data_IF_267876081931
#
_entry.id   IF_267876081931
#
_cell.length_a   1.000
_cell.length_b   1.000
_cell.length_c   1.000
_cell.angle_alpha   90.00
_cell.angle_beta   90.00
_cell.angle_gamma   90.00
#
_symmetry.space_group_name_H-M   'P 1'
#
loop_
_entity.id
_entity.type
_entity.pdbx_description
1 polymer ?
#
# COMPACT_ATOMS: atom_id res chain seq x y z
N UNK A 1 -8.82 17.88 13.60
CA UNK A 1 -7.39 18.39 14.07
C UNK A 1 -6.47 17.91 12.49
N UNK A 2 -6.62 18.36 11.81
CA UNK A 2 -5.89 18.26 10.55
C UNK A 2 -4.54 18.59 10.48
N UNK A 3 -4.09 17.35 11.70
CA UNK A 3 -2.25 17.43 11.58
C UNK A 3 -2.01 17.78 10.29
N UNK A 4 -1.36 19.16 9.92
CA UNK A 4 -0.59 19.54 8.23
C UNK A 4 0.69 18.76 8.50
N UNK A 5 0.68 18.44 7.54
CA UNK A 5 1.96 17.52 6.83
C UNK A 5 2.96 18.58 6.78
N UNK A 6 2.96 19.77 6.65
CA UNK A 6 4.29 20.52 7.80
C UNK A 6 4.92 20.56 8.71
N UNK A 7 3.75 19.56 10.08
CA UNK A 7 4.95 19.69 10.85
C UNK A 7 5.82 18.36 11.14
N UNK A 8 5.34 17.49 10.00
CA UNK A 8 6.54 16.56 9.68
C UNK A 8 7.66 16.99 8.94
N UNK A 9 8.21 18.58 8.74
CA UNK A 9 8.95 18.71 7.69
C UNK A 9 10.13 19.61 8.17
N UNK A 10 10.32 19.50 9.98
CA UNK A 10 11.74 20.45 10.09
C UNK A 10 13.50 19.86 9.33
N UNK A 11 13.31 18.30 9.19
CA UNK A 11 14.66 17.27 8.89
C UNK A 11 14.84 17.83 7.71
N UNK A 12 14.54 18.19 6.73
CA UNK A 12 14.72 18.11 5.12
C UNK A 12 15.80 19.41 5.12
N UNK A 13 17.30 19.24 5.32
CA UNK A 13 18.09 19.83 4.26
C UNK A 13 18.27 20.48 2.96
N UNK A 14 16.65 19.79 2.77
CA UNK A 14 17.43 19.68 1.15
C UNK A 14 15.81 19.85 0.58
N UNK A 15 15.85 20.10 -1.12
CA UNK A 15 14.48 19.49 -1.66
C UNK A 15 14.44 18.61 -1.61
N UNK A 16 13.04 17.90 -1.79
CA UNK A 16 12.38 16.59 -1.54
C UNK A 16 11.12 16.41 -2.61
N UNK A 17 11.09 15.10 -3.02
CA UNK A 17 9.93 15.23 -3.71
C UNK A 17 9.77 13.12 -3.07
N UNK A 18 8.70 13.40 -2.88
CA UNK A 18 7.80 12.55 -1.40
C UNK A 18 6.51 12.24 -2.21
N UNK A 19 6.17 10.59 -1.87
CA UNK A 19 4.72 10.15 -2.21
C UNK A 19 3.81 10.83 -0.88
N UNK A 20 2.58 10.40 -1.08
CA UNK A 20 1.69 10.62 0.00
C UNK A 20 1.10 8.66 0.65
N UNK A 21 1.96 8.35 1.21
CA UNK A 21 1.84 6.90 1.48
C UNK A 21 0.74 6.54 2.52
N UNK A 22 0.06 8.12 3.04
CA UNK A 22 -1.10 7.44 3.47
C UNK A 22 -2.46 7.31 2.39
N UNK A 23 -2.38 8.24 1.95
CA UNK A 23 -3.59 8.64 1.08
C UNK A 23 -3.19 7.25 0.19
N UNK A 24 -1.99 6.76 -0.09
CA UNK A 24 -2.41 5.48 -0.95
C UNK A 24 -2.79 4.47 -0.73
N UNK A 25 -2.41 3.80 0.61
CA UNK A 25 -3.05 3.06 1.57
C UNK A 25 -4.62 3.16 2.01
N UNK A 26 -4.37 4.41 2.15
CA UNK A 26 -6.19 4.58 2.15
C UNK A 26 -7.06 4.29 1.46
N UNK A 27 -6.51 4.71 0.13
CA UNK A 27 -7.45 4.12 -0.88
C UNK A 27 -7.33 2.78 -1.39
N UNK A 28 -6.15 2.28 -1.55
CA UNK A 28 -6.27 0.62 -1.48
C UNK A 28 -7.29 -0.25 -0.37
N UNK A 29 -7.35 0.12 1.25
CA UNK A 29 -7.99 -0.27 2.15
C UNK A 29 -9.73 -0.17 1.79
N UNK A 30 -10.17 1.29 1.74
CA UNK A 30 -11.27 2.17 1.26
C UNK A 30 -12.11 0.95 0.15
N UNK A 31 -11.28 0.38 -0.88
CA UNK A 31 -11.74 0.07 -2.14
C UNK A 31 -11.46 -1.50 -1.73
N UNK A 32 -11.50 -2.26 -1.13
CA UNK A 32 -11.74 -3.23 -0.75
C UNK A 32 -12.89 -3.61 0.72
N UNK A 33 -13.11 -2.39 1.45
CA UNK A 33 -14.17 -1.90 2.41
C UNK A 33 -15.59 -2.03 1.34
N UNK A 34 -15.24 -0.64 0.39
CA UNK A 34 -16.66 -0.73 -0.85
C UNK A 34 -17.12 -1.73 -1.43
N UNK A 35 -15.92 -2.80 -1.25
CA UNK A 35 -16.34 -4.04 -2.02
C UNK A 35 -16.80 -4.95 -1.13
N UNK A 36 -17.02 -4.30 0.15
CA UNK A 36 -18.16 -5.30 1.33
C UNK A 36 -17.46 -6.19 1.99
N UNK A 37 -16.16 -5.67 2.02
CA UNK A 37 -14.94 -6.92 2.98
C UNK A 37 -15.20 -6.33 3.93
N UNK A 38 -14.75 -7.00 5.32
CA UNK A 38 -14.47 -6.39 6.53
C UNK A 38 -13.43 -7.14 7.64
N UNK A 39 -13.62 -8.21 7.19
CA UNK A 39 -12.15 -8.94 7.70
C UNK A 39 -11.54 -8.95 6.84
N UNK A 40 -10.30 -7.44 6.98
CA UNK A 40 -9.22 -7.58 6.00
C UNK A 40 -7.78 -7.34 6.94
N UNK A 41 -6.73 -8.18 6.21
CA UNK A 41 -5.74 -8.80 6.96
C UNK A 41 -5.14 -7.22 6.14
N UNK A 42 -3.89 -7.20 6.74
CA UNK A 42 -2.51 -6.14 6.41
C UNK A 42 -1.23 -6.98 6.50
N UNK A 43 -0.15 -7.18 5.28
CA UNK A 43 0.84 -6.96 5.25
C UNK A 43 1.65 -5.90 5.01
N UNK A 44 2.20 -5.47 6.75
CA UNK A 44 3.26 -4.20 6.23
C UNK A 44 4.38 -4.36 5.92
N UNK A 45 5.04 -3.48 5.68
CA UNK A 45 6.66 -3.33 5.44
C UNK A 45 7.62 -2.86 6.83
N UNK A 46 9.21 -2.81 7.30
CA UNK A 46 9.13 -2.27 8.51
C UNK A 46 8.78 -1.72 9.50
N UNK A 47 8.99 -1.69 10.33
CA UNK A 47 8.00 -0.65 11.27
C UNK A 47 9.13 0.85 11.12
N UNK A 48 9.77 0.59 11.33
CA UNK A 48 10.54 1.54 11.37
C UNK A 48 10.89 2.28 10.26
N UNK A 49 10.48 2.46 9.48
CA UNK A 49 10.21 2.63 7.94
C UNK A 49 9.25 3.78 7.85
N UNK A 50 9.78 5.21 7.57
CA UNK A 50 8.81 6.04 7.55
C UNK A 50 7.45 5.96 6.72
N UNK A 51 7.30 5.59 5.21
CA UNK A 51 6.54 5.10 4.45
C UNK A 51 5.62 3.70 5.03
N UNK A 52 6.04 2.93 5.72
CA UNK A 52 5.24 1.78 6.29
C UNK A 52 4.79 3.02 7.24
N UNK A 53 4.61 3.49 8.48
CA UNK A 53 4.07 4.26 9.22
C UNK A 53 3.23 4.94 8.41
N UNK A 54 3.51 5.79 7.35
CA UNK A 54 1.91 6.17 6.46
C UNK A 54 1.26 5.56 6.13
N UNK A 55 1.44 4.11 5.52
CA UNK A 55 0.56 2.94 4.90
C UNK A 55 -0.26 2.60 6.12
N UNK A 56 0.54 2.44 7.18
CA UNK A 56 -0.30 2.10 8.18
C UNK A 56 -1.47 3.28 8.99
N UNK A 57 -1.42 4.24 8.76
CA UNK A 57 -2.22 5.35 9.06
C UNK A 57 -3.04 5.40 7.63
N UNK A 58 -2.73 5.61 6.74
CA UNK A 58 -3.98 5.47 5.76
C UNK A 58 -5.00 3.95 5.75
N UNK A 59 -4.46 2.54 5.55
CA UNK A 59 -5.06 1.68 6.47
C UNK A 59 -6.56 1.61 7.57
N UNK A 60 -5.64 1.93 8.66
CA UNK A 60 -6.35 2.75 10.01
C UNK A 60 -7.39 3.73 9.76
N UNK A 61 -7.20 4.71 8.76
CA UNK A 61 -8.25 5.83 8.77
C UNK A 61 -9.67 5.22 7.99
N UNK A 62 -9.16 4.37 6.71
CA UNK A 62 -10.15 3.65 6.16
C UNK A 62 -11.25 3.22 6.95
N UNK A 63 -10.90 2.01 7.94
CA UNK A 63 -11.85 1.25 8.93
C UNK A 63 -12.27 2.92 9.99
N UNK A 64 -11.84 3.59 10.27
CA UNK A 64 -12.25 4.38 11.10
C UNK A 64 -12.98 5.42 10.82
N UNK A 65 -12.56 5.63 9.13
CA UNK A 65 -14.12 6.52 8.57
C UNK A 65 -14.96 5.53 8.20
N UNK A 66 -15.22 4.62 8.53
CA UNK A 66 -16.52 3.63 8.30
C UNK A 66 -17.03 3.09 9.65
N UNK A 67 -16.51 3.67 10.37
CA UNK A 67 -16.49 3.01 11.98
C UNK A 67 -16.79 1.53 12.09
N UNK A 68 -15.79 0.76 11.08
CA UNK A 68 -15.49 -0.44 11.42
C UNK A 68 -13.94 -0.76 12.12
N UNK A 69 -14.21 -1.79 13.18
CA UNK A 69 -12.85 -2.17 13.92
C UNK A 69 -11.82 -3.08 13.47
N UNK A 70 -10.85 -2.31 13.02
CA UNK A 70 -9.90 -3.24 12.77
C UNK A 70 -8.87 -3.65 13.82
N UNK A 71 -8.35 -5.42 13.44
CA UNK A 71 -7.98 -6.39 14.12
C UNK A 71 -6.48 -6.11 14.07
N UNK A 72 -6.04 -5.74 15.25
CA UNK A 72 -4.60 -5.67 15.34
C UNK A 72 -3.86 -6.97 14.92
N UNK A 73 -4.35 -8.26 15.19
CA UNK A 73 -3.37 -9.88 15.34
C UNK A 73 -3.87 -10.06 13.75
N UNK A 74 -4.67 -9.09 12.55
CA UNK A 74 -4.17 -9.34 11.55
C UNK A 74 -3.66 -8.54 10.78
N UNK A 75 -2.56 -7.66 11.39
CA UNK A 75 -1.29 -6.74 10.96
C UNK A 75 0.18 -7.24 10.77
N UNK A 76 0.76 -7.74 10.20
CA UNK A 76 1.31 -8.99 10.32
C UNK A 76 2.71 -7.93 9.51
N UNK A 77 3.91 -7.92 10.37
CA UNK A 77 5.05 -7.05 9.50
C UNK A 77 5.82 -8.15 8.71
N UNK A 78 6.26 -7.60 7.16
CA UNK A 78 7.10 -8.13 6.08
C UNK A 78 8.38 -6.68 6.06
N UNK A 79 8.95 -7.49 5.31
CA UNK A 79 10.56 -6.56 5.23
C UNK A 79 10.57 -6.45 3.85
N UNK A 80 9.36 -5.96 2.72
CA UNK A 80 9.36 -5.67 1.45
C UNK A 80 9.60 -6.62 -0.07
N UNK A 81 10.01 -7.91 0.82
CA UNK A 81 10.84 -9.00 -0.10
C UNK A 81 9.50 -10.12 -0.21
N UNK A 82 9.37 -10.66 -1.53
CA UNK A 82 8.53 -11.99 -1.75
C UNK A 82 8.35 -12.87 -0.74
N UNK A 83 9.60 -13.01 -0.14
CA UNK A 83 9.70 -14.65 0.73
C UNK A 83 9.09 -13.93 2.28
N UNK A 84 8.59 -12.23 2.87
CA UNK A 84 8.25 -12.26 3.70
C UNK A 84 6.64 -11.87 3.35
N UNK A 85 5.90 -11.86 2.19
CA UNK A 85 5.14 -12.12 1.94
C UNK A 85 4.01 -12.96 2.30
N UNK A 86 4.80 -14.38 1.38
CA UNK A 86 4.31 -15.99 1.41
C UNK A 86 4.44 -16.21 3.06
N UNK A 87 5.29 -16.01 3.52
CA UNK A 87 5.18 -16.39 5.38
C UNK A 87 4.40 -15.17 6.24
N UNK A 88 4.12 -14.08 5.67
CA UNK A 88 2.69 -12.94 6.36
C UNK A 88 1.35 -14.00 5.70
N UNK A 89 1.69 -14.01 4.66
CA UNK A 89 0.00 -14.70 4.36
C UNK A 89 -0.28 -16.13 5.03
N UNK A 90 0.84 -16.87 5.15
CA UNK A 90 0.99 -17.92 5.90
C UNK A 90 0.39 -17.92 7.72
N UNK A 91 0.94 -16.84 7.98
CA UNK A 91 0.52 -16.30 9.32
C UNK A 91 -0.84 -15.76 9.90
N UNK A 92 -1.17 -15.01 8.77
CA UNK A 92 -2.63 -14.58 8.44
C UNK A 92 -3.10 -15.84 8.51
N UNK A 93 -3.35 -16.26 7.91
CA UNK A 93 -4.37 -16.80 7.13
C UNK A 93 -4.37 -18.77 8.68
N UNK A 94 -3.31 -18.72 9.62
CA UNK A 94 -3.23 -19.42 10.88
C UNK A 94 -3.81 -18.65 12.03
N UNK A 95 -4.19 -17.25 11.87
CA UNK A 95 -4.75 -16.84 12.89
C UNK A 95 -6.36 -16.80 12.57
N UNK A 96 -6.37 -16.55 11.33
CA UNK A 96 -7.79 -16.51 11.16
C UNK A 96 -8.14 -17.01 9.50
N UNK A 97 -8.58 -17.80 9.48
CA UNK A 97 -8.62 -18.56 7.81
C UNK A 97 -10.03 -17.72 6.96
N UNK A 98 -10.80 -17.35 8.09
CA UNK A 98 -12.30 -16.41 7.43
C UNK A 98 -11.81 -15.20 6.59
N UNK A 99 -10.63 -14.85 6.81
CA UNK A 99 -10.41 -13.43 5.67
C UNK A 99 -10.76 -13.15 4.69
N UNK A 100 -11.39 -12.34 4.38
CA UNK A 100 -11.83 -11.99 2.84
C UNK A 100 -10.94 -11.01 1.81
N UNK A 101 -10.22 -10.27 2.49
CA UNK A 101 -9.17 -9.83 1.70
C UNK A 101 -7.94 -9.42 2.30
N UNK A 102 -6.48 -8.95 1.26
CA UNK A 102 -5.93 -8.88 2.26
C UNK A 102 -5.19 -7.28 1.38
N UNK A 103 -4.50 -6.61 2.14
CA UNK A 103 -3.79 -5.25 1.59
C UNK A 103 -2.63 -5.93 1.96
N UNK A 104 -1.50 -5.69 0.53
CA UNK A 104 -0.52 -5.76 0.94
C UNK A 104 0.41 -4.87 0.77
N UNK A 105 1.85 -4.39 1.52
CA UNK A 105 2.18 -2.61 1.56
C UNK A 105 3.44 -3.13 -0.21
N UNK A 106 3.50 -3.47 -0.67
CA UNK A 106 4.32 -3.48 -1.90
C UNK A 106 3.68 -4.85 -2.67
N UNK A 107 4.04 -4.70 -3.57
CA UNK A 107 3.84 -5.87 -5.00
C UNK A 107 4.40 -6.85 -5.15
N UNK A 108 6.06 -6.69 -4.77
CA UNK A 108 6.82 -7.89 -4.63
C UNK A 108 6.27 -8.94 -3.23
N UNK A 109 5.89 -8.01 -2.27
CA UNK A 109 5.20 -9.29 -0.97
C UNK A 109 3.95 -9.45 -1.34
N UNK A 110 3.03 -8.91 -2.66
CA UNK A 110 1.68 -9.38 -2.74
C UNK A 110 2.57 -10.67 -3.56
N UNK A 111 3.18 -10.69 -4.62
CA UNK A 111 3.76 -11.67 -5.69
C UNK A 111 3.77 -13.03 -4.29
N UNK A 112 4.14 -12.68 -3.26
CA UNK A 112 4.61 -13.98 -2.30
C UNK A 112 3.36 -14.65 -1.57
N UNK A 113 2.59 -13.35 -1.38
CA UNK A 113 1.09 -14.00 -1.28
C UNK A 113 0.20 -14.71 -2.34
N UNK A 114 0.44 -14.45 -3.66
CA UNK A 114 0.04 -15.38 -4.29
C UNK A 114 0.33 -16.47 -4.25
N UNK A 115 1.92 -16.71 -4.30
CA UNK A 115 2.37 -18.47 -4.40
C UNK A 115 1.71 -19.36 -2.94
N UNK A 116 2.01 -18.04 -1.73
CA UNK A 116 1.49 -19.25 -1.07
C UNK A 116 -0.39 -19.51 -1.29
N UNK A 117 -1.08 -18.44 -1.51
CA UNK A 117 -2.28 -18.59 -1.98
C UNK A 117 -2.42 -19.98 -3.20
N UNK A 118 -1.55 -19.90 -4.21
CA UNK A 118 -1.55 -21.37 -4.92
C UNK A 118 -1.05 -22.62 -4.50
N UNK A 119 -0.24 -22.52 -3.50
CA UNK A 119 0.33 -23.73 -2.87
C UNK A 119 -0.97 -24.19 -2.08
N UNK A 120 -1.67 -23.08 -1.59
CA UNK A 120 -2.77 -23.63 -0.57
C UNK A 120 -4.40 -24.41 -1.05
N UNK A 121 -3.97 -23.58 -2.89
CA UNK A 121 -5.34 -23.60 -3.66
C UNK A 121 -6.38 -22.87 -3.58
N UNK A 122 -6.00 -21.45 -3.13
CA UNK A 122 -6.98 -20.85 -2.29
C UNK A 122 -7.01 -19.62 -3.59
N UNK A 123 -8.20 -19.38 -3.65
CA UNK A 123 -8.36 -18.50 -5.44
C UNK A 123 -8.82 -17.09 -4.89
N UNK A 124 -7.58 -16.32 -6.17
CA UNK A 124 -7.73 -14.79 -5.86
C UNK A 124 -8.43 -14.53 -7.14
N UNK A 125 -9.51 -13.51 -7.20
CA UNK A 125 -9.94 -12.95 -6.12
C UNK A 125 -11.40 -13.39 -5.19
N UNK A 126 -11.59 -14.95 -5.75
CA UNK A 126 -12.39 -15.66 -5.33
C UNK A 126 -13.12 -15.83 -4.37
N UNK A 127 -11.97 -15.89 -3.61
CA UNK A 127 -11.57 -16.52 -1.99
C UNK A 127 -11.28 -15.33 -1.01
N UNK A 128 -10.30 -15.02 -1.34
CA UNK A 128 -9.42 -13.81 -0.92
C UNK A 128 -9.06 -12.43 -1.88
N UNK A 129 -9.73 -11.58 -1.64
CA UNK A 129 -8.80 -10.14 -2.74
C UNK A 129 -7.72 -10.07 -2.29
N UNK A 130 -7.07 -9.71 -3.02
CA UNK A 130 -5.91 -9.13 -3.13
C UNK A 130 -5.42 -7.75 -3.20
N UNK A 131 -5.00 -6.58 -2.75
CA UNK A 131 -4.62 -5.24 -2.95
C UNK A 131 -2.71 -5.13 -3.10
N UNK A 132 -2.02 -4.39 -3.88
CA UNK A 132 -1.01 -4.04 -3.60
C UNK A 132 -0.53 -3.15 -3.73
N UNK A 133 0.97 -2.31 -3.57
CA UNK A 133 1.11 -1.26 -3.57
C UNK A 133 2.88 -0.68 -4.41
N UNK A 134 2.90 0.07 -5.35
CA UNK A 134 3.68 0.51 -6.27
C UNK A 134 3.68 0.82 -7.91
N UNK A 135 2.77 -0.41 -8.12
CA UNK A 135 2.12 -1.01 -9.98
C UNK A 135 3.95 -1.01 -10.71
N UNK A 136 4.18 -1.95 -9.86
CA UNK A 136 5.26 -2.98 -10.85
C UNK A 136 5.23 -2.85 -11.97
N UNK A 137 5.95 -2.96 -12.51
CA UNK A 137 5.72 -3.62 -13.88
C UNK A 137 5.22 -4.87 -14.09
N UNK A 138 5.76 -6.05 -13.43
CA UNK A 138 5.28 -7.45 -12.62
C UNK A 138 3.85 -7.77 -12.63
N UNK A 139 3.16 -6.45 -12.03
CA UNK A 139 1.60 -6.60 -11.36
C UNK A 139 0.73 -6.85 -12.31
N UNK A 140 1.07 -6.06 -13.83
CA UNK A 140 -0.27 -6.61 -14.62
C UNK A 140 -0.18 -8.29 -15.47
N UNK A 141 1.01 -8.37 -15.32
CA UNK A 141 1.42 -9.66 -15.57
C UNK A 141 1.58 -10.74 -14.86
N UNK A 142 1.06 -10.65 -13.35
CA UNK A 142 0.64 -12.20 -12.65
C UNK A 142 -0.54 -12.84 -13.10
N UNK A 143 -1.10 -14.43 -12.85
CA UNK A 143 -1.54 -14.85 -13.48
C UNK A 143 -3.35 -14.27 -13.16
N UNK A 144 -3.32 -13.71 -11.79
CA UNK A 144 -4.62 -12.91 -11.56
C UNK A 144 -3.90 -11.31 -11.56
N UNK A 145 -3.80 -10.53 -12.69
CA UNK A 145 -3.24 -9.07 -12.59
C UNK A 145 -3.64 -8.43 -11.17
N UNK A 146 -2.59 -8.15 -10.74
CA UNK A 146 -2.77 -7.30 -9.22
C UNK A 146 -3.36 -5.88 -9.47
N UNK A 147 -4.89 -5.44 -8.50
CA UNK A 147 -5.06 -4.20 -8.01
C UNK A 147 -4.37 -3.76 -7.00
N UNK A 148 -3.46 -2.57 -7.70
CA UNK A 148 -2.41 -1.85 -6.52
C UNK A 148 -2.64 -0.19 -6.51
N UNK A 149 -1.67 0.39 -6.07
CA UNK A 149 -1.88 1.71 -5.56
C UNK A 149 -0.56 2.45 -6.46
N UNK A 150 -0.81 2.69 -8.06
CA UNK A 150 0.71 3.47 -8.79
C UNK A 150 1.10 4.84 -8.20
N UNK A 151 2.62 4.83 -7.98
CA UNK A 151 3.59 5.70 -7.99
C UNK A 151 3.47 6.12 -9.32
N UNK A 152 3.64 7.76 -9.27
CA UNK A 152 3.87 8.55 -10.66
C UNK A 152 5.98 8.74 -10.52
N UNK A 153 6.24 7.87 -10.56
CA UNK A 153 8.04 7.61 -10.39
C UNK A 153 8.26 8.77 -11.52
N UNK A 154 8.10 8.68 -12.82
CA UNK A 154 8.25 9.23 -14.38
C UNK A 154 8.52 10.77 -13.31
N UNK A 155 7.25 11.20 -12.91
CA UNK A 155 6.80 12.62 -12.23
C UNK A 155 7.53 13.06 -11.32
N UNK A 156 7.67 12.14 -10.37
CA UNK A 156 8.50 12.45 -9.07
C UNK A 156 10.29 12.74 -10.03
N UNK A 157 10.71 11.97 -10.59
CA UNK A 157 12.08 12.15 -11.43
C UNK A 157 12.31 13.68 -12.14
N UNK A 158 11.32 13.63 -12.41
CA UNK A 158 11.36 15.00 -13.27
C UNK A 158 11.35 16.46 -12.52
N UNK A 159 10.40 15.87 -11.84
CA UNK A 159 10.31 17.06 -10.54
C UNK A 159 11.66 17.18 -9.88
N UNK A 160 11.73 16.26 -9.37
CA UNK A 160 13.47 16.27 -9.02
C UNK A 160 14.53 16.52 -9.61
N UNK A 161 14.62 16.45 -10.75
CA UNK A 161 15.26 17.20 -11.68
C UNK A 161 15.37 18.18 -11.57
N UNK A 162 14.01 19.07 -11.75
CA UNK A 162 13.93 20.29 -12.11
C UNK A 162 14.03 21.44 -10.19
N UNK A 163 13.54 20.80 -9.41
CA UNK A 163 14.11 21.35 -8.32
C UNK A 163 16.08 21.29 -7.64
N UNK A 164 16.85 20.62 -8.79
CA UNK A 164 17.97 20.03 -8.60
C UNK A 164 18.29 21.52 -9.04
N UNK A 165 18.40 21.67 -10.73
CA UNK A 165 18.68 22.90 -11.36
C UNK A 165 18.08 23.98 -11.03
N UNK A 166 17.05 24.46 -10.28
CA UNK A 166 16.38 25.75 -9.63
C UNK A 166 17.58 25.55 -8.55
N UNK A 167 17.60 24.92 -7.40
CA UNK A 167 18.67 25.23 -6.41
C UNK A 167 20.47 24.96 -6.91
N UNK A 168 20.65 24.64 -8.26
CA UNK A 168 21.87 24.86 -8.84
C UNK A 168 22.23 26.26 -9.07
N UNK A 169 21.31 27.46 -9.74
CA UNK A 169 21.17 28.02 -9.80
C UNK A 169 20.97 29.06 -8.86
N UNK A 170 19.84 29.25 -7.62
CA UNK A 170 19.75 29.69 -6.87
C UNK A 170 20.15 29.26 -5.41
N UNK A 171 20.83 28.61 -5.29
CA UNK A 171 21.56 28.26 -3.89
C UNK A 171 20.28 29.33 -2.45
N UNK A 172 20.41 30.55 -2.89
CA UNK A 172 19.42 30.89 -1.79
C UNK A 172 18.06 30.76 -1.22
N UNK A 173 17.38 29.99 -2.36
CA UNK A 173 16.12 29.18 -1.97
C UNK A 173 15.38 28.78 -0.59
N UNK A 174 14.49 28.56 -0.28
CA UNK A 174 13.98 27.94 1.09
C UNK A 174 14.14 26.21 0.42
N UNK A 175 14.43 25.43 1.48
CA UNK A 175 14.06 24.56 1.07
C UNK A 175 12.60 23.94 0.58
N UNK A 176 12.41 22.79 -0.37
CA UNK A 176 11.01 22.77 -0.52
C UNK A 176 10.29 21.05 -0.51
N UNK A 177 9.56 20.50 0.08
CA UNK A 177 9.20 19.58 -0.41
C UNK A 177 7.53 19.36 -1.16
N UNK A 178 7.98 18.69 -2.46
CA UNK A 178 7.07 18.24 -2.97
C UNK A 178 5.77 17.04 -2.76
N UNK A 179 5.19 16.56 -2.64
CA UNK A 179 4.01 15.91 -2.25
C UNK A 179 3.75 15.35 -3.19
N UNK A 180 3.63 14.05 -4.03
CA UNK A 180 2.76 13.65 -5.03
C UNK A 180 1.97 12.29 -4.91
N UNK A 181 0.45 12.73 -5.27
CA UNK A 181 -0.65 11.65 -5.00
C UNK A 181 -0.54 10.52 -5.85
N UNK A 182 -0.57 9.28 -4.97
CA UNK A 182 -0.97 7.88 -6.02
C UNK A 182 -1.76 7.55 -6.57
N UNK A 183 -2.50 6.69 -7.41
CA UNK A 183 -3.47 6.56 -7.61
C UNK A 183 -3.64 4.93 -7.61
N UNK A 184 -4.92 4.55 -7.19
CA UNK A 184 -5.37 2.70 -7.44
C UNK A 184 -5.44 2.52 -8.66
N UNK A 185 -5.15 1.55 -8.97
CA UNK A 185 -5.64 0.70 -10.51
C UNK A 185 -5.78 -0.87 -10.32
N UNK A 186 -7.12 -0.47 -10.41
CA UNK A 186 -7.97 -1.77 -10.08
C UNK A 186 -8.12 -2.56 -11.57
N UNK A 187 -7.63 -4.19 -11.18
CA UNK A 187 -7.58 -4.70 -12.25
C UNK A 187 -8.38 -6.50 -11.86
N UNK A 188 -7.66 -7.47 -11.76
CA UNK A 188 -8.45 -8.78 -11.68
C UNK A 188 -8.57 -9.27 -10.48
N UNK A 189 -7.44 -8.94 -9.33
CA UNK A 189 -7.21 -9.45 -7.31
C UNK A 189 -8.39 -9.40 -7.17
N UNK A 190 -8.91 -8.33 -7.05
CA UNK A 190 -10.25 -7.73 -5.94
C UNK A 190 -11.53 -8.07 -6.75
N UNK A 191 -12.28 -8.42 -5.92
CA UNK A 191 -14.01 -8.36 -6.58
C UNK A 191 -15.05 -8.25 -5.21
N UNK A 192 -16.59 -8.21 -5.28
CA UNK A 192 -17.04 -8.23 -4.23
C UNK A 192 -17.51 -8.92 -3.55
N UNK A 193 -17.16 -9.00 -2.25
CA UNK A 193 -17.77 -9.96 -1.31
C UNK A 193 -18.94 -10.84 -1.59
N UNK A 194 -19.93 -10.46 -2.40
CA UNK A 194 -21.17 -11.50 -2.34
C UNK A 194 -20.58 -12.29 -3.94
N UNK A 195 -19.70 -12.08 -4.32
CA UNK A 195 -19.23 -13.24 -5.56
C UNK A 195 -18.25 -14.15 -4.89
N UNK A 196 -17.68 -13.78 -3.35
CA UNK A 196 -16.47 -15.09 -3.06
C UNK A 196 -17.75 -15.87 -2.88
N UNK A 197 -16.79 -17.49 -3.31
CA UNK A 197 -17.48 -18.67 -2.58
C UNK A 197 -16.88 -19.20 -1.65
#
# INVERSE_FOLDING_TARGET
DTLSLHDALPIFMSDCVVVNHQMGSYLATKHLIELGHRNIACITGPSHLEATNGRIKGFKRAFEEKGLEQRKELIVEGNYHIESGYIGAQKILNIDPSITAIHVFNDMMAYGVFECFKDKGIKIPEQISVVGFDDIFFSKMLYVPLTTIALPIHHMGGKAVELLIERILNKSLSFRCNIVEPKLIIRKSTCDIQIQK
#
